data_IF_400943180598
#
_entry.id   IF_400943180598
#
_cell.length_a   1.000
_cell.length_b   1.000
_cell.length_c   1.000
_cell.angle_alpha   90.00
_cell.angle_beta   90.00
_cell.angle_gamma   90.00
#
_symmetry.space_group_name_H-M   'P 1'
#
loop_
_entity.id
_entity.type
_entity.pdbx_description
1 polymer ?
#
# COMPACT_ATOMS: atom_id res chain seq x y z
N UNK A 1 19.38 7.28 -24.73
CA UNK A 1 20.26 6.75 -23.69
C UNK A 1 19.63 6.34 -22.73
N UNK A 2 18.54 6.91 -22.09
CA UNK A 2 17.76 6.64 -20.73
C UNK A 2 16.93 6.01 -21.15
N UNK A 3 15.60 6.30 -22.71
CA UNK A 3 14.87 5.08 -23.00
C UNK A 3 15.63 3.92 -23.58
N UNK A 4 16.96 3.74 -23.98
CA UNK A 4 17.50 2.75 -24.67
C UNK A 4 17.81 1.97 -23.41
N UNK A 5 18.41 2.96 -22.13
CA UNK A 5 18.71 1.60 -20.83
C UNK A 5 17.59 1.27 -20.24
N UNK A 6 16.28 1.81 -20.13
CA UNK A 6 15.40 1.41 -19.71
C UNK A 6 14.82 0.16 -20.46
N UNK A 7 14.84 0.12 -21.75
CA UNK A 7 14.72 -1.25 -22.59
C UNK A 7 15.50 -2.28 -22.66
N UNK A 8 16.42 -2.07 -22.07
CA UNK A 8 17.53 -3.53 -21.78
C UNK A 8 16.54 -4.44 -21.07
N UNK A 9 16.49 -5.57 -21.39
CA UNK A 9 15.94 -7.28 -20.79
C UNK A 9 16.49 -7.04 -19.70
N UNK A 10 17.32 -6.92 -19.01
CA UNK A 10 18.08 -6.96 -17.79
C UNK A 10 17.87 -6.04 -16.91
N UNK A 11 17.45 -4.90 -17.31
CA UNK A 11 17.27 -3.75 -16.56
C UNK A 11 15.49 -4.20 -16.14
N UNK A 12 14.80 -4.17 -17.12
CA UNK A 12 13.33 -4.48 -16.76
C UNK A 12 13.08 -5.73 -16.10
N UNK A 13 14.10 -6.62 -15.83
CA UNK A 13 13.73 -7.74 -14.86
C UNK A 13 14.24 -7.08 -13.75
N UNK A 14 14.91 -6.76 -13.82
CA UNK A 14 15.69 -5.87 -12.15
C UNK A 14 14.98 -4.95 -11.59
N UNK A 15 14.08 -3.91 -12.65
CA UNK A 15 12.77 -3.27 -11.80
C UNK A 15 11.63 -3.40 -11.98
N UNK A 16 11.10 -4.38 -12.29
CA UNK A 16 10.03 -5.58 -12.23
C UNK A 16 10.11 -6.40 -10.51
N UNK A 17 11.69 -7.03 -9.96
CA UNK A 17 11.76 -7.85 -8.97
C UNK A 17 11.30 -6.93 -7.82
N UNK A 18 12.56 -5.44 -8.28
CA UNK A 18 12.23 -4.31 -7.33
C UNK A 18 10.65 -4.30 -6.74
N UNK A 19 10.14 -4.08 -8.12
CA UNK A 19 8.47 -3.48 -7.66
C UNK A 19 7.93 -4.52 -7.39
N UNK A 20 7.62 -6.08 -7.57
CA UNK A 20 7.14 -6.95 -7.04
C UNK A 20 7.57 -7.07 -5.61
N UNK A 21 8.69 -7.40 -5.53
CA UNK A 21 9.22 -7.32 -3.97
C UNK A 21 8.76 -6.04 -2.91
N UNK A 22 8.77 -4.85 -3.57
CA UNK A 22 8.08 -3.68 -2.57
C UNK A 22 6.78 -3.52 -2.64
N UNK A 23 5.97 -4.25 -3.60
CA UNK A 23 4.45 -4.65 -3.46
C UNK A 23 4.31 -6.11 -2.33
N UNK A 24 5.38 -6.63 -2.32
CA UNK A 24 4.45 -7.70 -1.40
C UNK A 24 4.60 -7.39 0.13
N UNK A 25 6.00 -6.65 0.27
CA UNK A 25 6.40 -5.92 1.35
C UNK A 25 5.71 -4.92 1.83
N UNK A 26 5.21 -3.83 1.16
CA UNK A 26 3.94 -3.00 1.46
C UNK A 26 2.33 -3.42 1.34
N UNK A 27 2.01 -3.84 0.39
CA UNK A 27 0.71 -4.35 0.24
C UNK A 27 0.33 -5.33 1.17
N UNK A 28 1.62 -6.36 1.03
CA UNK A 28 1.21 -7.65 2.04
C UNK A 28 1.13 -7.57 3.22
N UNK A 29 1.83 -6.56 3.92
CA UNK A 29 2.00 -6.01 5.49
C UNK A 29 0.72 -5.38 5.72
N UNK A 30 0.39 -4.53 4.79
CA UNK A 30 -1.22 -3.82 5.43
C UNK A 30 -2.52 -4.73 5.35
N UNK A 31 -2.52 -6.02 4.14
CA UNK A 31 -3.51 -6.80 4.01
C UNK A 31 -3.31 -8.06 5.15
N UNK A 32 -2.08 -7.93 5.96
CA UNK A 32 -2.11 -9.03 6.91
C UNK A 32 -2.57 -8.42 8.20
N UNK A 33 -1.89 -6.76 8.57
CA UNK A 33 -2.36 -6.16 9.75
C UNK A 33 -3.93 -5.96 9.51
N UNK A 34 -4.75 -5.42 8.35
CA UNK A 34 -5.67 -5.66 8.38
C UNK A 34 -6.62 -6.85 8.68
N UNK A 35 -5.91 -7.51 8.42
CA UNK A 35 -6.87 -9.15 8.59
C UNK A 35 -6.45 -9.12 10.24
N UNK A 36 -5.35 -9.08 10.72
CA UNK A 36 -5.18 -9.49 12.13
C UNK A 36 -5.76 -8.20 13.00
N UNK A 37 -6.01 -7.06 12.39
CA UNK A 37 -6.66 -5.97 13.09
C UNK A 37 -8.27 -6.08 13.14
N UNK A 38 -8.87 -6.66 12.11
CA UNK A 38 -10.24 -7.25 11.98
C UNK A 38 -10.64 -8.46 12.71
N UNK A 39 -9.92 -9.49 12.69
CA UNK A 39 -10.37 -10.86 13.02
C UNK A 39 -9.44 -11.46 14.25
N UNK A 40 -8.33 -10.70 14.86
CA UNK A 40 -8.24 -10.89 15.79
C UNK A 40 -9.50 -11.45 17.22
N UNK A 41 -10.30 -10.94 17.33
CA UNK A 41 -11.33 -10.39 18.70
C UNK A 41 -11.99 -12.42 18.01
N UNK A 42 -12.16 -12.39 16.56
CA UNK A 42 -13.15 -13.93 16.43
C UNK A 42 -12.07 -15.00 16.61
N UNK A 43 -10.74 -14.75 16.86
CA UNK A 43 -9.67 -16.21 16.68
C UNK A 43 -8.93 -16.19 17.62
N UNK A 44 -9.23 -15.55 19.23
CA UNK A 44 -8.52 -15.31 20.60
C UNK A 44 -7.10 -14.83 19.93
N UNK A 45 -7.00 -13.85 18.98
CA UNK A 45 -5.58 -13.40 18.62
C UNK A 45 -5.21 -12.44 19.50
N UNK A 46 -3.62 -11.58 18.98
CA UNK A 46 -3.47 -10.95 20.10
C UNK A 46 -4.20 -9.19 20.15
N UNK A 47 -4.30 -8.37 21.10
CA UNK A 47 -5.15 -7.49 21.25
C UNK A 47 -4.84 -6.48 20.25
N UNK A 48 -5.82 -5.84 19.41
CA UNK A 48 -5.98 -5.05 18.61
C UNK A 48 -4.67 -4.11 18.77
N UNK A 49 -4.89 -3.30 19.89
CA UNK A 49 -3.45 -2.24 20.46
C UNK A 49 -2.13 -2.86 20.16
N UNK A 50 -1.99 -4.52 20.31
CA UNK A 50 -0.51 -4.90 20.05
C UNK A 50 -0.07 -4.64 18.95
N UNK A 51 -1.49 -5.41 18.03
CA UNK A 51 -1.21 -5.76 16.21
C UNK A 51 -1.18 -3.89 16.03
N UNK A 52 -1.99 -2.88 16.22
CA UNK A 52 -1.24 -1.52 15.81
C UNK A 52 0.22 -1.21 16.16
N UNK A 53 0.67 -1.42 17.04
CA UNK A 53 2.07 -0.91 17.53
C UNK A 53 3.03 -1.43 16.70
N UNK A 54 2.68 -3.10 16.32
CA UNK A 54 3.52 -3.57 15.44
C UNK A 54 3.59 -2.96 14.50
N UNK A 55 2.21 -3.06 14.15
CA UNK A 55 2.04 -2.24 12.86
C UNK A 55 2.67 -0.62 12.52
N UNK A 56 2.91 0.38 13.67
CA UNK A 56 3.56 1.43 13.56
C UNK A 56 5.01 1.38 13.81
N UNK A 57 5.56 0.41 13.96
CA UNK A 57 6.78 0.30 14.46
C UNK A 57 7.77 -0.27 12.49
N UNK A 58 6.68 -0.59 11.81
CA UNK A 58 7.07 -1.11 10.65
C UNK A 58 6.65 -0.43 9.83
N UNK A 59 6.17 1.03 9.97
CA UNK A 59 6.10 2.03 9.15
C UNK A 59 7.49 2.68 8.25
N UNK A 60 8.61 2.76 8.55
CA UNK A 60 9.79 3.12 8.05
C UNK A 60 9.81 2.31 6.89
N UNK A 61 9.42 0.96 6.70
CA UNK A 61 9.31 -0.01 6.05
C UNK A 61 8.79 -0.35 4.58
N UNK A 62 7.03 0.03 5.31
CA UNK A 62 6.27 0.72 4.36
C UNK A 62 6.10 1.83 3.65
N UNK A 63 6.81 3.10 4.17
CA UNK A 63 7.64 4.00 3.40
C UNK A 63 8.42 3.60 2.76
N UNK A 64 9.44 3.38 2.46
CA UNK A 64 10.10 2.85 1.56
C UNK A 64 9.87 1.78 0.66
N UNK A 65 8.78 0.94 1.14
CA UNK A 65 8.73 -0.15 0.25
C UNK A 65 7.24 0.80 -0.62
N UNK A 66 6.30 1.92 -0.15
CA UNK A 66 6.09 2.73 -1.35
C UNK A 66 6.43 3.67 -2.21
N UNK A 67 7.53 4.04 -1.77
CA UNK A 67 8.30 4.72 -2.66
C UNK A 67 8.92 4.28 -4.05
N UNK A 68 9.73 3.09 -3.32
CA UNK A 68 10.16 1.90 -4.43
C UNK A 68 9.20 1.61 -5.32
N UNK A 69 8.09 1.12 -4.74
CA UNK A 69 6.82 0.33 -5.51
C UNK A 69 6.50 1.52 -6.49
N UNK A 70 6.01 3.02 -6.34
CA UNK A 70 5.60 4.10 -7.04
C UNK A 70 6.72 4.69 -7.95
N UNK A 71 7.97 4.18 -7.76
CA UNK A 71 8.86 4.51 -8.58
C UNK A 71 9.42 3.40 -9.65
N UNK A 72 9.48 2.62 -9.44
CA UNK A 72 9.52 1.38 -10.08
C UNK A 72 8.37 1.01 -10.97
N UNK A 73 7.23 0.85 -10.75
CA UNK A 73 6.13 1.36 -11.46
C UNK A 73 5.59 2.40 -12.58
N UNK A 74 6.40 3.23 -12.20
CA UNK A 74 6.53 4.53 -13.32
C UNK A 74 7.33 3.80 -14.69
N UNK A 75 8.73 3.76 -13.82
CA UNK A 75 9.38 3.16 -14.68
C UNK A 75 9.32 2.35 -15.41
N UNK A 76 8.79 0.76 -15.19
CA UNK A 76 8.43 -0.11 -16.09
C UNK A 76 6.96 0.56 -17.27
N UNK A 77 6.06 1.37 -16.71
CA UNK A 77 5.08 2.08 -17.43
C UNK A 77 6.01 2.76 -18.47
N UNK A 78 6.78 3.34 -18.27
CA UNK A 78 7.77 4.51 -19.65
C UNK A 78 8.11 3.17 -20.04
N UNK A 79 9.02 2.04 -20.17
CA UNK A 79 9.53 1.36 -20.47
C UNK A 79 8.89 0.39 -21.47
N UNK A 80 7.16 -0.10 -20.76
CA UNK A 80 6.25 -0.32 -21.95
C UNK A 80 5.77 0.29 -22.76
N UNK A 81 5.42 1.47 -22.64
CA UNK A 81 4.42 2.53 -23.24
C UNK A 81 5.24 3.58 -24.16
N UNK A 82 6.74 3.62 -23.51
CA UNK A 82 7.67 4.58 -24.38
C UNK A 82 7.30 6.10 -23.89
N UNK A 83 6.19 6.23 -22.88
CA UNK A 83 6.04 7.76 -22.50
C UNK A 83 5.07 7.42 -21.25
N UNK A 84 4.67 8.81 -20.18
CA UNK A 84 3.91 8.58 -19.78
C UNK A 84 2.52 8.95 -19.90
N UNK A 85 2.02 8.15 -20.83
CA UNK A 85 0.76 7.82 -21.09
C UNK A 85 -0.35 6.51 -20.40
N UNK A 86 -1.88 7.22 -19.85
CA UNK A 86 -2.64 6.80 -19.39
C UNK A 86 -3.74 6.11 -20.32
N UNK A 87 -3.51 6.88 -21.33
CA UNK A 87 -4.84 6.85 -22.61
C UNK A 87 -5.44 4.80 -22.45
N UNK A 88 -6.31 4.81 -22.51
CA UNK A 88 -6.96 3.56 -22.59
C UNK A 88 -6.89 2.89 -23.67
N UNK A 89 -5.95 2.56 -24.12
CA UNK A 89 -5.05 2.26 -25.51
C UNK A 89 -4.53 0.41 -25.10
N UNK A 90 -4.52 -0.23 -26.26
CA UNK A 90 -3.45 -1.71 -26.09
C UNK A 90 -2.65 -1.88 -25.03
N UNK A 91 -1.96 -0.93 -25.64
CA UNK A 91 -0.39 -0.67 -25.28
C UNK A 91 -0.12 -0.05 -23.33
N UNK A 92 -1.49 -0.01 -23.06
CA UNK A 92 -1.17 0.74 -21.56
C UNK A 92 -2.31 0.04 -20.64
N UNK A 93 -2.84 -1.32 -21.41
CA UNK A 93 -3.43 -2.32 -20.45
C UNK A 93 -5.09 -1.99 -21.04
N UNK A 94 -5.36 -1.22 -21.59
CA UNK A 94 -6.79 -0.48 -21.89
C UNK A 94 -7.60 0.02 -20.92
N UNK A 95 -9.00 0.15 -21.09
CA UNK A 95 -9.60 0.96 -19.78
C UNK A 95 -9.42 0.22 -18.60
N UNK A 96 -9.03 -1.28 -18.30
CA UNK A 96 -8.56 -1.69 -17.16
C UNK A 96 -7.35 -1.13 -16.46
N UNK A 97 -6.19 -1.32 -17.19
CA UNK A 97 -5.50 -0.56 -17.20
C UNK A 97 -5.25 0.58 -16.12
N UNK A 98 -6.28 1.61 -17.05
CA UNK A 98 -6.65 2.39 -16.65
C UNK A 98 -6.97 3.03 -15.19
N UNK A 99 -7.72 1.87 -15.17
CA UNK A 99 -8.26 1.73 -13.59
C UNK A 99 -7.92 0.97 -12.56
N UNK A 100 -7.08 0.36 -12.67
CA UNK A 100 -5.91 -0.18 -12.31
C UNK A 100 -4.98 1.03 -11.14
N UNK A 101 -4.49 2.14 -12.84
CA UNK A 101 -3.50 2.95 -11.61
C UNK A 101 -4.58 4.18 -11.38
N UNK A 102 -5.86 4.47 -11.46
CA UNK A 102 -6.71 5.34 -10.81
C UNK A 102 -6.74 4.94 -9.68
N UNK A 103 -7.21 3.46 -9.29
CA UNK A 103 -6.79 2.95 -7.81
C UNK A 103 -5.78 3.10 -6.72
N UNK A 104 -4.12 2.79 -7.86
CA UNK A 104 -3.18 2.73 -7.84
C UNK A 104 -3.22 4.33 -6.98
N UNK A 105 -3.69 5.17 -7.32
CA UNK A 105 -3.73 6.75 -6.94
C UNK A 105 -3.88 6.84 -5.73
N UNK A 106 -5.26 6.03 -5.67
CA UNK A 106 -6.33 6.43 -4.65
C UNK A 106 -5.29 5.76 -3.11
N UNK A 107 -5.10 4.37 -3.80
CA UNK A 107 -4.40 4.08 -2.58
C UNK A 107 -3.29 4.73 -2.21
N UNK A 108 -2.79 5.15 -2.57
CA UNK A 108 -1.29 6.18 -2.56
C UNK A 108 -1.86 7.63 -1.66
N UNK A 109 -2.61 8.35 -2.16
CA UNK A 109 -3.57 9.20 -1.27
C UNK A 109 -4.01 8.80 -0.04
N UNK A 110 -4.71 7.91 -0.22
CA UNK A 110 -5.41 7.07 0.90
C UNK A 110 -4.42 6.65 1.85
N UNK A 111 -2.20 6.26 1.88
CA UNK A 111 -1.85 5.87 2.59
C UNK A 111 -1.41 7.20 3.39
N UNK A 112 -0.75 8.43 2.64
CA UNK A 112 -0.92 9.73 2.83
C UNK A 112 -1.99 10.00 4.17
N UNK A 113 -3.15 9.77 4.08
CA UNK A 113 -4.01 10.08 4.96
C UNK A 113 -4.32 8.98 6.10
N UNK A 114 -3.57 7.88 5.72
CA UNK A 114 -3.36 6.86 6.75
C UNK A 114 -2.26 7.29 7.97
N UNK A 115 -1.27 7.53 7.06
CA UNK A 115 0.12 8.08 7.61
C UNK A 115 0.05 9.59 8.46
N UNK A 116 -0.36 10.73 8.17
CA UNK A 116 -0.95 11.91 8.61
C UNK A 116 -2.28 12.21 9.19
N UNK A 117 -3.28 11.25 8.87
CA UNK A 117 -4.53 11.91 9.55
C UNK A 117 -5.12 10.79 10.50
N UNK A 118 -4.33 9.69 10.43
CA UNK A 118 -5.21 8.52 11.21
C UNK A 118 -3.92 8.54 12.23
N UNK A 119 -2.64 8.02 11.74
CA UNK A 119 -1.90 7.49 12.63
C UNK A 119 -0.85 8.29 13.96
N UNK A 120 -1.04 9.73 13.15
CA UNK A 120 -0.40 10.82 13.79
C UNK A 120 -1.22 11.24 15.08
N UNK A 121 -2.91 11.46 15.28
CA UNK A 121 -3.37 11.71 16.53
C UNK A 121 -3.22 9.77 17.62
N UNK A 122 -2.76 9.14 16.68
CA UNK A 122 -2.92 7.97 17.48
C UNK A 122 -1.39 7.95 18.38
N UNK A 123 -0.35 8.58 17.38
CA UNK A 123 1.12 8.44 18.69
C UNK A 123 1.00 9.51 19.28
N UNK A 124 0.00 10.60 19.13
CA UNK A 124 0.11 11.68 20.09
C UNK A 124 -0.98 10.96 21.32
N UNK A 125 -1.91 10.28 20.94
CA UNK A 125 -2.72 9.62 22.24
C UNK A 125 -1.79 8.80 22.94
N UNK A 126 -1.00 7.80 22.96
CA UNK A 126 0.09 7.09 23.13
C UNK A 126 1.02 7.48 22.44
N UNK A 127 2.29 8.12 23.23
CA UNK A 127 3.58 8.23 22.38
C UNK A 127 4.32 7.35 22.48
N UNK A 128 4.25 6.72 23.97
CA UNK A 128 5.64 5.84 24.35
C UNK A 128 4.31 4.07 24.11
N UNK A 129 3.63 4.56 23.84
CA UNK A 129 2.98 3.10 23.41
C UNK A 129 2.63 1.78 24.30
N UNK A 130 2.22 2.68 25.94
CA UNK A 130 2.50 2.34 27.23
C UNK A 130 0.91 2.04 27.38
N UNK A 131 -0.34 1.89 26.30
CA UNK A 131 -1.85 1.96 26.07
C UNK A 131 -2.22 2.79 27.41
N UNK A 132 -1.54 3.30 28.10
CA UNK A 132 -2.05 4.04 29.47
C UNK A 132 -2.49 5.62 28.66
N UNK A 133 -3.10 6.16 27.91
CA UNK A 133 -3.68 7.38 27.41
C UNK A 133 -4.52 8.03 29.00
N UNK A 134 -4.12 9.21 29.17
CA UNK A 134 -5.18 10.09 29.35
C UNK A 134 -7.02 10.10 29.85
N UNK A 135 -7.34 9.69 28.34
CA UNK A 135 -8.61 9.22 27.92
C UNK A 135 -8.33 7.87 27.29
N UNK A 136 -8.66 6.91 27.69
CA UNK A 136 -9.10 5.74 27.23
C UNK A 136 -10.35 5.12 25.96
N UNK A 137 -10.92 5.85 26.28
CA UNK A 137 -12.27 5.83 25.05
C UNK A 137 -11.33 7.39 23.61
N UNK A 138 -11.08 7.74 23.67
CA UNK A 138 -10.04 8.39 22.56
C UNK A 138 -9.29 7.88 22.28
N UNK A 139 -8.74 7.14 22.77
CA UNK A 139 -8.01 5.66 22.40
C UNK A 139 -8.43 5.08 21.33
N UNK A 140 -9.53 4.05 21.96
CA UNK A 140 -9.74 3.26 21.27
C UNK A 140 -10.97 3.25 20.22
N UNK A 141 -11.11 4.81 19.67
CA UNK A 141 -11.78 5.45 18.81
C UNK A 141 -10.42 5.82 17.60
N UNK A 142 -9.90 5.92 17.89
CA UNK A 142 -8.35 6.25 17.46
C UNK A 142 -8.01 4.92 16.80
N UNK A 143 -7.86 3.85 17.39
CA UNK A 143 -7.96 2.77 17.05
C UNK A 143 -8.54 2.26 16.27
N UNK A 144 -9.52 2.13 16.39
CA UNK A 144 -10.89 1.32 15.34
C UNK A 144 -10.89 2.22 13.97
N UNK A 145 -10.54 3.45 14.21
CA UNK A 145 -9.96 4.21 12.72
C UNK A 145 -9.21 3.66 11.71
N UNK A 146 -8.05 3.88 12.67
CA UNK A 146 -6.93 2.85 12.36
C UNK A 146 -6.88 1.77 11.41
N UNK A 147 -7.43 1.04 12.25
CA UNK A 147 -8.10 -0.60 11.82
C UNK A 147 -9.00 -0.86 10.57
N UNK A 148 -9.76 0.09 10.79
CA UNK A 148 -10.66 0.20 9.29
C UNK A 148 -9.83 0.88 8.54
N UNK A 149 -9.36 1.83 8.59
CA UNK A 149 -8.78 2.44 7.36
C UNK A 149 -7.44 1.26 6.40
N UNK A 150 -6.75 0.59 7.68
CA UNK A 150 -6.30 0.01 7.14
C UNK A 150 -6.63 -1.38 6.12
N UNK A 151 -8.11 -2.09 6.79
CA UNK A 151 -9.04 -2.49 5.94
C UNK A 151 -9.52 -2.17 4.21
N UNK A 152 -9.94 -0.95 4.60
CA UNK A 152 -9.86 0.01 3.30
C UNK A 152 -8.60 -0.39 2.13
N UNK A 153 -7.39 0.08 2.91
CA UNK A 153 -5.91 -0.05 2.43
C UNK A 153 -6.12 -1.26 1.51
N UNK A 154 -5.89 -2.53 2.45
CA UNK A 154 -6.20 -3.51 1.88
C UNK A 154 -6.95 -4.08 0.54
N UNK A 155 -8.47 -3.76 0.82
CA UNK A 155 -9.03 -3.82 -0.59
C UNK A 155 -8.43 -3.30 -1.77
N UNK A 156 -8.29 -1.38 -1.65
CA UNK A 156 -7.88 -0.86 -2.49
C UNK A 156 -6.32 -1.98 -3.00
N UNK A 157 -5.20 -2.12 -2.31
CA UNK A 157 -4.53 -2.52 -2.48
C UNK A 157 -4.69 -4.15 -3.57
N UNK A 158 -5.93 -5.19 -2.97
CA UNK A 158 -5.79 -6.46 -3.60
C UNK A 158 -6.80 -5.93 -4.80
N UNK A 159 -7.40 -4.69 -4.99
CA UNK A 159 -8.58 -4.75 -6.12
C UNK A 159 -7.12 -4.19 -7.38
N UNK A 160 -6.07 -3.71 -6.82
CA UNK A 160 -4.70 -3.70 -8.36
C UNK A 160 -4.39 -4.82 -8.26
N UNK A 161 -3.99 -5.34 -7.49
CA UNK A 161 -3.33 -6.74 -8.09
C UNK A 161 -4.78 -7.82 -9.04
N UNK A 162 -5.75 -7.41 -8.66
CA UNK A 162 -7.10 -8.40 -9.11
C UNK A 162 -7.25 -6.93 -10.95
N UNK A 163 -6.97 -6.40 -10.85
CA UNK A 163 -7.04 -5.54 -12.33
C UNK A 163 -6.19 -5.29 -12.89
N UNK A 164 -4.34 -5.63 -12.20
CA UNK A 164 -3.43 -5.73 -12.88
C UNK A 164 -3.24 -7.36 -13.68
N UNK A 165 -3.83 -8.31 -12.93
CA UNK A 165 -3.79 -9.50 -13.71
C UNK A 165 -4.61 -9.56 -14.81
N UNK A 166 -6.26 -8.98 -14.97
CA UNK A 166 -6.88 -8.92 -15.42
C UNK A 166 -6.03 -8.47 -16.80
N UNK A 167 -5.77 -6.90 -16.99
CA UNK A 167 -4.84 -6.37 -18.26
C UNK A 167 -3.82 -7.22 -18.48
N UNK A 168 -3.24 -8.18 -17.55
CA UNK A 168 -1.83 -8.52 -18.67
C UNK A 168 -2.65 -9.68 -19.13
N UNK A 169 -3.67 -10.34 -18.98
CA UNK A 169 -4.72 -11.45 -19.44
C UNK A 169 -5.44 -10.99 -20.77
N UNK A 170 -6.33 -9.85 -21.37
CA UNK A 170 -6.73 -9.32 -22.20
C UNK A 170 -5.27 -8.84 -23.47
#
# INVERSE_FOLDING_TARGET
MVATFLSDPAVVLVVTLIRDLAFVVHAGAIITFACLAALSHRVGGPPRARILRVYQAFGPGLGISLGLLVFTALLLHYAQVGAFDWSPTPATGGAVGLAAWVVFFVAWASNIRLEVWTLEPLRKLDPDGTTLASDANQLDRARAAVALHLVMQGILWATILILTRIAVGT
#
